data_IF_736142158029
#
_entry.id   IF_736142158029
#
_cell.length_a   1.000
_cell.length_b   1.000
_cell.length_c   1.000
_cell.angle_alpha   90.00
_cell.angle_beta   90.00
_cell.angle_gamma   90.00
#
_symmetry.space_group_name_H-M   'P 1'
#
loop_
_entity.id
_entity.type
_entity.pdbx_description
1 polymer ?
#
# COMPACT_ATOMS: atom_id res chain seq x y z
N UNK A 1 28.51 -0.61 -26.33
CA UNK A 1 28.37 -0.32 -24.81
C UNK A 1 28.00 0.66 -24.24
N UNK A 2 26.71 1.15 -23.83
CA UNK A 2 25.85 2.29 -23.63
C UNK A 2 26.11 2.08 -21.67
N UNK A 3 27.38 3.18 -21.41
CA UNK A 3 27.15 3.29 -19.97
C UNK A 3 26.14 3.41 -19.06
N UNK A 4 25.54 3.04 -18.49
CA UNK A 4 24.33 3.44 -17.05
C UNK A 4 24.54 4.96 -16.97
N UNK A 5 23.40 4.92 -17.39
CA UNK A 5 22.91 6.68 -16.89
C UNK A 5 23.09 6.99 -15.14
N UNK A 6 23.86 8.11 -15.33
CA UNK A 6 24.47 8.86 -13.84
C UNK A 6 23.24 9.38 -13.07
N UNK A 7 22.07 9.58 -14.06
CA UNK A 7 20.54 10.11 -13.32
C UNK A 7 19.54 9.25 -12.89
N UNK A 8 19.29 8.72 -12.17
CA UNK A 8 18.17 7.41 -11.86
C UNK A 8 17.28 8.36 -12.01
N UNK A 9 16.33 9.49 -12.02
CA UNK A 9 15.47 10.24 -12.65
C UNK A 9 15.04 10.37 -14.32
N UNK A 10 16.15 10.26 -15.13
CA UNK A 10 16.46 9.97 -16.37
C UNK A 10 16.29 8.60 -16.60
N UNK A 11 15.84 7.57 -15.72
CA UNK A 11 15.61 6.28 -16.30
C UNK A 11 14.20 5.86 -17.26
N UNK A 12 14.79 5.61 -18.80
CA UNK A 12 13.24 5.12 -19.18
C UNK A 12 13.14 3.87 -18.33
N UNK A 13 11.55 3.62 -18.47
CA UNK A 13 11.36 2.18 -17.96
C UNK A 13 11.97 1.40 -18.88
N UNK A 14 12.20 0.14 -18.36
CA UNK A 14 13.11 -1.24 -19.24
C UNK A 14 12.39 -1.73 -20.33
N UNK A 15 11.10 -1.51 -20.40
CA UNK A 15 10.01 -1.90 -22.00
C UNK A 15 10.88 -0.81 -22.54
N UNK A 16 10.94 0.32 -22.37
CA UNK A 16 11.60 1.86 -23.65
C UNK A 16 12.51 1.40 -24.15
N UNK A 17 13.32 0.13 -23.45
CA UNK A 17 14.75 0.29 -24.23
C UNK A 17 14.27 -0.48 -25.27
N UNK A 18 14.73 -0.60 -26.47
CA UNK A 18 14.62 -0.54 -27.92
C UNK A 18 14.58 -2.39 -28.04
N UNK A 19 13.43 -3.07 -28.51
CA UNK A 19 13.29 -4.34 -28.66
C UNK A 19 12.99 -5.21 -26.88
N UNK A 20 13.46 -5.18 -25.71
CA UNK A 20 13.33 -5.80 -24.86
C UNK A 20 11.92 -5.88 -24.62
N UNK A 21 11.01 -5.22 -24.85
CA UNK A 21 9.66 -5.38 -24.82
C UNK A 21 8.86 -6.40 -25.57
N UNK A 22 9.48 -6.36 -26.91
CA UNK A 22 9.05 -7.05 -27.88
C UNK A 22 9.73 -8.19 -27.49
N UNK A 23 10.69 -8.64 -27.13
CA UNK A 23 11.56 -10.20 -26.74
C UNK A 23 10.65 -10.88 -25.95
N UNK A 24 10.30 -9.81 -24.65
CA UNK A 24 9.51 -10.48 -23.54
C UNK A 24 8.11 -11.00 -23.94
N UNK A 25 7.44 -9.85 -24.99
CA UNK A 25 5.71 -10.15 -24.83
C UNK A 25 5.77 -11.38 -26.08
N UNK A 26 6.78 -11.51 -27.00
CA UNK A 26 6.92 -12.74 -27.91
C UNK A 26 6.95 -13.96 -27.26
N UNK A 27 8.30 -13.71 -26.18
CA UNK A 27 8.29 -15.10 -25.63
C UNK A 27 7.66 -16.01 -24.71
N UNK A 28 7.15 -15.16 -23.32
CA UNK A 28 6.20 -15.26 -22.54
C UNK A 28 4.45 -15.45 -23.45
N UNK A 29 4.44 -15.04 -24.50
CA UNK A 29 3.42 -14.61 -24.94
C UNK A 29 1.86 -13.71 -24.27
N UNK A 30 3.11 -12.62 -23.45
CA UNK A 30 1.86 -11.50 -23.03
C UNK A 30 1.81 -10.26 -23.60
N UNK A 31 1.04 -9.15 -22.87
CA UNK A 31 1.31 -8.21 -23.45
C UNK A 31 2.06 -7.44 -23.12
N UNK A 32 2.33 -5.76 -23.42
CA UNK A 32 3.44 -4.79 -22.81
C UNK A 32 3.02 -4.27 -21.42
N UNK A 33 1.94 -4.42 -21.36
CA UNK A 33 1.72 -3.94 -19.79
C UNK A 33 1.75 -5.30 -18.94
N UNK A 34 1.80 -6.22 -19.16
CA UNK A 34 1.64 -7.18 -18.31
C UNK A 34 2.91 -7.49 -17.98
N UNK A 35 4.11 -7.36 -18.91
CA UNK A 35 5.59 -7.21 -19.40
C UNK A 35 5.86 -6.58 -18.19
N UNK A 36 5.81 -5.14 -18.35
CA UNK A 36 5.75 -4.15 -17.27
C UNK A 36 5.71 -4.30 -15.47
N UNK A 37 4.35 -4.33 -16.10
CA UNK A 37 3.59 -5.24 -14.41
C UNK A 37 4.38 -6.44 -13.50
N UNK A 38 4.69 -7.42 -14.68
CA UNK A 38 5.46 -8.63 -13.69
C UNK A 38 6.81 -8.85 -13.96
N UNK A 39 7.64 -7.47 -13.72
CA UNK A 39 8.89 -8.00 -13.38
C UNK A 39 9.73 -7.38 -12.18
N UNK A 40 10.97 -6.95 -12.47
CA UNK A 40 11.90 -7.04 -11.88
C UNK A 40 13.55 -6.79 -12.49
N UNK A 41 13.56 -5.66 -12.12
CA UNK A 41 15.37 -4.96 -12.46
C UNK A 41 16.14 -6.08 -11.37
N UNK A 42 17.09 -6.49 -12.25
CA UNK A 42 18.14 -7.20 -11.45
C UNK A 42 19.83 -6.60 -12.05
N UNK A 43 20.51 -7.40 -11.01
CA UNK A 43 22.01 -6.57 -11.51
C UNK A 43 22.37 -7.10 -13.04
N UNK A 44 22.45 -6.24 -13.99
CA UNK A 44 22.80 -6.55 -15.52
C UNK A 44 21.18 -7.41 -16.22
N UNK A 45 20.54 -7.87 -15.85
CA UNK A 45 19.66 -8.15 -16.11
C UNK A 45 17.58 -7.56 -15.86
N UNK A 46 16.93 -7.70 -16.69
CA UNK A 46 15.49 -7.78 -16.09
C UNK A 46 14.25 -9.22 -16.07
N UNK A 47 14.40 -9.72 -15.05
CA UNK A 47 13.00 -11.00 -14.69
C UNK A 47 11.72 -10.31 -14.96
N UNK A 48 10.99 -11.19 -16.19
CA UNK A 48 9.87 -10.68 -16.65
C UNK A 48 9.11 -11.89 -16.24
N UNK A 49 7.63 -12.51 -15.71
CA UNK A 49 7.08 -13.54 -16.10
C UNK A 49 5.40 -13.02 -15.69
N UNK A 50 4.54 -14.40 -16.36
CA UNK A 50 3.70 -14.49 -16.81
C UNK A 50 2.55 -14.23 -15.58
N UNK A 51 1.44 -13.28 -15.42
CA UNK A 51 0.59 -13.34 -14.21
C UNK A 51 0.25 -14.95 -13.53
N UNK A 52 -0.40 -14.92 -12.29
CA UNK A 52 -0.38 -16.42 -12.15
C UNK A 52 0.15 -17.25 -11.35
N UNK A 53 -0.31 -18.52 -10.72
CA UNK A 53 1.01 -19.50 -10.05
C UNK A 53 1.85 -20.69 -10.61
N UNK A 54 1.66 -20.36 -12.03
CA UNK A 54 2.20 -21.38 -12.25
C UNK A 54 2.85 -21.45 -14.20
N UNK A 55 2.96 -20.24 -14.26
CA UNK A 55 3.46 -19.99 -15.86
C UNK A 55 4.62 -19.47 -16.02
N UNK A 56 4.93 -19.23 -17.74
CA UNK A 56 6.33 -18.89 -17.78
C UNK A 56 7.64 -17.79 -17.21
N UNK A 57 8.99 -17.73 -16.94
CA UNK A 57 9.61 -17.06 -16.64
C UNK A 57 10.88 -16.59 -17.58
N UNK A 58 10.96 -15.43 -17.54
CA UNK A 58 11.91 -14.75 -19.25
C UNK A 58 12.83 -14.36 -17.56
N UNK A 59 14.81 -14.52 -18.23
CA UNK A 59 15.60 -13.14 -17.96
C UNK A 59 15.93 -12.62 -19.10
N UNK A 60 16.61 -11.67 -19.30
CA UNK A 60 17.17 -11.09 -20.25
C UNK A 60 18.20 -9.98 -19.74
N UNK A 61 19.20 -9.71 -20.48
CA UNK A 61 19.94 -9.22 -20.27
C UNK A 61 19.80 -7.76 -21.46
N UNK A 62 20.28 -6.51 -20.90
CA UNK A 62 19.53 -5.41 -21.37
C UNK A 62 20.02 -5.16 -23.30
N UNK A 63 21.13 -6.37 -24.08
CA UNK A 63 21.07 -6.46 -24.92
C UNK A 63 19.87 -7.08 -25.86
N UNK A 64 19.10 -8.01 -25.24
CA UNK A 64 18.20 -8.87 -25.67
C UNK A 64 18.55 -10.33 -25.55
N UNK A 65 19.59 -10.77 -25.06
CA UNK A 65 19.59 -11.88 -25.18
C UNK A 65 18.93 -12.62 -23.58
N UNK A 66 18.08 -14.30 -23.90
CA UNK A 66 16.94 -14.33 -22.81
C UNK A 66 17.18 -15.56 -22.98
N UNK A 67 17.04 -16.09 -21.39
CA UNK A 67 16.62 -17.02 -21.00
C UNK A 67 15.38 -17.30 -20.47
N UNK A 68 14.13 -18.89 -21.10
CA UNK A 68 12.82 -18.71 -20.74
C UNK A 68 13.15 -20.23 -19.58
N UNK A 69 12.06 -19.95 -18.61
CA UNK A 69 12.23 -21.68 -17.77
C UNK A 69 10.90 -21.63 -17.23
N UNK A 70 10.07 -22.52 -16.98
CA UNK A 70 8.59 -22.63 -16.20
C UNK A 70 8.71 -22.02 -14.74
N UNK A 71 7.78 -22.54 -14.49
CA UNK A 71 7.73 -21.54 -13.25
C UNK A 71 8.36 -22.53 -11.84
N UNK A 72 9.04 -23.56 -11.98
CA UNK A 72 9.67 -24.45 -10.88
C UNK A 72 10.55 -23.98 -10.49
N UNK A 73 11.74 -23.33 -11.25
CA UNK A 73 12.95 -22.84 -10.69
C UNK A 73 12.38 -21.20 -10.10
N UNK A 74 13.40 -21.35 -9.08
CA UNK A 74 13.56 -19.55 -8.60
C UNK A 74 14.38 -18.71 -9.42
N UNK A 75 13.94 -17.46 -8.80
CA UNK A 75 14.63 -16.44 -9.58
C UNK A 75 16.14 -16.50 -9.31
N UNK A 76 16.81 -16.87 -8.31
CA UNK A 76 17.55 -17.15 -8.11
C UNK A 76 18.71 -18.62 -9.54
N UNK A 77 18.18 -19.38 -9.23
CA UNK A 77 18.23 -20.55 -9.84
C UNK A 77 18.45 -19.67 -11.32
N UNK A 78 17.37 -19.23 -11.81
CA UNK A 78 17.34 -18.59 -13.24
C UNK A 78 18.65 -17.28 -13.49
N UNK A 79 18.88 -16.71 -12.57
CA UNK A 79 19.94 -15.63 -12.32
C UNK A 79 21.41 -16.76 -13.08
N UNK A 80 21.52 -17.66 -11.54
CA UNK A 80 22.79 -18.49 -11.56
C UNK A 80 22.75 -19.40 -13.22
N UNK A 81 21.61 -20.23 -13.54
CA UNK A 81 21.83 -20.53 -15.42
C UNK A 81 22.41 -19.21 -16.39
N UNK A 82 21.58 -18.25 -16.31
CA UNK A 82 21.53 -16.93 -16.88
C UNK A 82 23.07 -16.99 -17.27
N UNK A 83 23.46 -16.53 -15.72
CA UNK A 83 25.07 -15.90 -15.70
C UNK A 83 26.09 -17.40 -15.79
N UNK A 84 25.62 -18.48 -16.92
CA UNK A 84 27.22 -19.43 -16.80
C UNK A 84 26.28 -19.54 -18.57
N UNK A 85 25.66 -18.44 -19.18
CA UNK A 85 25.64 -18.63 -20.51
C UNK A 85 24.14 -19.57 -21.15
N UNK A 86 23.58 -19.82 -20.43
CA UNK A 86 22.33 -21.03 -20.88
C UNK A 86 21.29 -19.65 -21.31
N UNK A 87 20.88 -19.66 -23.03
CA UNK A 87 19.67 -19.28 -23.46
C UNK A 87 18.85 -19.87 -24.13
N UNK A 88 17.91 -19.21 -24.40
CA UNK A 88 16.57 -19.71 -25.03
C UNK A 88 16.29 -19.38 -26.26
N UNK A 89 15.46 -20.12 -27.17
CA UNK A 89 14.95 -19.61 -28.61
C UNK A 89 13.62 -19.78 -28.36
N UNK A 90 12.87 -19.47 -29.35
CA UNK A 90 11.45 -19.45 -29.83
C UNK A 90 11.05 -20.63 -29.94
N UNK A 91 11.81 -21.55 -30.04
CA UNK A 91 11.01 -23.28 -30.37
C UNK A 91 10.94 -23.83 -28.84
N UNK A 92 11.95 -23.96 -28.19
CA UNK A 92 12.13 -24.14 -26.72
C UNK A 92 11.33 -23.33 -26.09
N UNK A 93 11.20 -22.54 -25.94
CA UNK A 93 9.73 -21.57 -24.54
C UNK A 93 8.74 -22.02 -25.38
N UNK A 94 8.09 -22.07 -26.47
CA UNK A 94 7.12 -22.71 -27.00
C UNK A 94 6.96 -24.07 -26.49
N UNK A 95 7.82 -25.11 -26.14
CA UNK A 95 7.45 -26.00 -25.55
C UNK A 95 7.33 -25.98 -23.95
N UNK A 96 7.48 -25.07 -22.90
CA UNK A 96 7.21 -25.10 -21.80
C UNK A 96 5.84 -25.02 -21.64
N UNK A 97 5.37 -25.50 -20.05
CA UNK A 97 4.07 -25.73 -19.69
C UNK A 97 4.24 -25.37 -17.83
N UNK A 98 2.84 -24.47 -17.99
CA UNK A 98 2.63 -24.21 -16.81
C UNK A 98 2.85 -25.49 -15.77
N UNK A 99 2.98 -25.07 -14.65
CA UNK A 99 2.86 -25.62 -13.48
C UNK A 99 1.16 -26.38 -13.07
N UNK A 100 0.34 -25.57 -13.28
CA UNK A 100 -0.96 -25.82 -13.10
C UNK A 100 -1.72 -26.44 -14.47
N UNK A 101 -0.82 -26.65 -15.48
CA UNK A 101 -1.67 -27.68 -16.04
C UNK A 101 -0.94 -28.84 -16.27
N UNK A 102 0.42 -29.38 -15.45
CA UNK A 102 1.21 -30.54 -15.22
C UNK A 102 0.56 -30.63 -13.96
N UNK A 103 -0.04 -29.93 -12.67
CA UNK A 103 -0.98 -30.55 -12.00
C UNK A 103 -1.95 -31.02 -12.35
N UNK A 104 -3.16 -30.43 -13.10
CA UNK A 104 -4.24 -30.93 -13.61
C UNK A 104 -4.49 -32.52 -14.08
N UNK A 105 -3.18 -32.46 -14.67
CA UNK A 105 -2.56 -33.94 -15.41
C UNK A 105 -2.71 -34.85 -14.41
N UNK A 106 -1.71 -34.32 -13.69
CA UNK A 106 -1.45 -34.94 -12.41
C UNK A 106 -2.52 -35.78 -11.66
N UNK A 107 -3.57 -34.85 -11.28
CA UNK A 107 -4.28 -35.04 -10.23
C UNK A 107 -5.43 -35.61 -11.16
N UNK A 108 -5.66 -36.06 -12.46
CA UNK A 108 -6.38 -36.71 -13.15
C UNK A 108 -6.20 -37.89 -13.42
N UNK A 109 -4.75 -38.27 -13.67
CA UNK A 109 -4.02 -39.30 -13.55
C UNK A 109 -4.48 -40.16 -12.23
N UNK A 110 -4.57 -39.19 -11.00
CA UNK A 110 -4.26 -39.98 -9.10
C UNK A 110 -5.60 -39.86 -8.60
N UNK A 111 -6.57 -39.73 -9.40
CA UNK A 111 -8.16 -39.74 -8.89
C UNK A 111 -8.50 -40.98 -10.01
N UNK A 112 -7.94 -41.29 -11.00
CA UNK A 112 -8.75 -42.15 -12.12
C UNK A 112 -9.60 -41.81 -12.86
N UNK A 113 -9.37 -40.16 -13.56
CA UNK A 113 -9.99 -39.29 -13.65
C UNK A 113 -9.44 -39.42 -15.18
N UNK A 114 -10.04 -39.41 -16.86
CA UNK A 114 -9.66 -39.54 -17.74
C UNK A 114 -8.47 -38.38 -18.37
N UNK A 115 -7.26 -38.60 -18.51
CA UNK A 115 -6.54 -37.38 -18.84
C UNK A 115 -6.92 -36.25 -19.69
N UNK A 116 -7.36 -35.06 -19.34
CA UNK A 116 -7.49 -34.04 -20.47
C UNK A 116 -6.54 -33.97 -21.04
N UNK A 117 -5.96 -33.12 -22.27
CA UNK A 117 -5.27 -32.88 -23.36
C UNK A 117 -4.62 -31.65 -22.33
N UNK A 118 -3.23 -31.66 -21.31
CA UNK A 118 -2.72 -30.85 -20.67
C UNK A 118 -2.40 -29.31 -21.41
N UNK A 119 -3.53 -28.18 -20.74
CA UNK A 119 -3.30 -26.43 -21.23
C UNK A 119 -2.72 -26.64 -21.69
N UNK A 120 -2.15 -25.28 -22.86
CA UNK A 120 -0.88 -24.83 -23.02
C UNK A 120 -0.89 -23.45 -22.07
N UNK A 121 -1.87 -22.99 -21.63
CA UNK A 121 -2.17 -21.82 -21.11
C UNK A 121 -2.04 -22.12 -19.35
N UNK A 122 -2.16 -21.16 -18.37
CA UNK A 122 -2.65 -21.63 -16.96
C UNK A 122 -3.55 -21.79 -17.11
N UNK A 123 -4.36 -22.69 -16.27
CA UNK A 123 -6.07 -22.81 -16.09
C UNK A 123 -6.25 -21.78 -14.93
N UNK A 124 -5.63 -21.60 -14.32
CA UNK A 124 -6.04 -20.61 -13.07
C UNK A 124 -6.44 -21.32 -12.23
N UNK A 125 -6.79 -20.67 -11.02
CA UNK A 125 -7.22 -20.96 -9.72
C UNK A 125 -8.74 -21.60 -9.63
N UNK A 126 -9.36 -21.14 -10.40
CA UNK A 126 -10.79 -21.87 -10.55
C UNK A 126 -10.72 -23.21 -11.26
N UNK A 127 -10.06 -23.29 -12.52
CA UNK A 127 -10.05 -24.44 -12.92
C UNK A 127 -9.65 -25.63 -12.12
N UNK A 128 -8.84 -25.36 -11.27
CA UNK A 128 -7.81 -25.95 -10.81
C UNK A 128 -8.39 -26.59 -9.44
N UNK A 129 -9.29 -26.01 -9.06
CA UNK A 129 -10.17 -25.55 -7.44
C UNK A 129 -11.05 -26.41 -7.91
N UNK A 130 -11.80 -26.43 -9.33
CA UNK A 130 -12.76 -27.50 -9.75
C UNK A 130 -12.53 -28.81 -9.88
N UNK A 131 -11.26 -29.36 -9.78
CA UNK A 131 -11.00 -30.34 -9.70
C UNK A 131 -10.48 -30.98 -7.99
N UNK A 132 -10.18 -29.99 -7.18
CA UNK A 132 -10.10 -30.18 -5.65
C UNK A 132 -11.52 -29.74 -4.68
N UNK A 133 -11.26 -29.02 -3.79
CA UNK A 133 -12.11 -29.16 -3.06
C UNK A 133 -13.24 -27.89 -2.71
N UNK A 134 -12.68 -27.09 -4.06
CA UNK A 134 -13.56 -25.71 -3.61
C UNK A 134 -12.52 -24.65 -4.23
N UNK A 135 -12.84 -23.26 -4.45
CA UNK A 135 -12.08 -22.38 -4.45
C UNK A 135 -10.87 -21.99 -4.00
N UNK A 136 -9.91 -21.13 -4.37
CA UNK A 136 -8.67 -21.22 -3.49
C UNK A 136 -8.64 -20.36 -2.41
N UNK A 137 -8.73 -20.65 -1.25
CA UNK A 137 -8.11 -20.00 -0.10
C UNK A 137 -6.78 -19.24 0.27
N UNK A 138 -6.29 -17.87 0.36
CA UNK A 138 -5.27 -18.12 1.44
C UNK A 138 -5.44 -18.72 2.55
N UNK A 139 -4.10 -19.02 3.01
CA UNK A 139 -3.98 -20.33 4.42
C UNK A 139 -2.63 -20.00 4.32
N UNK A 140 -1.89 -20.62 5.49
CA UNK A 140 -0.60 -20.87 6.14
C UNK A 140 -0.26 -22.61 5.89
N UNK A 141 1.29 -22.73 5.58
CA UNK A 141 1.47 -24.22 5.61
C UNK A 141 1.40 -25.28 7.20
N UNK A 142 1.29 -24.69 8.11
CA UNK A 142 0.69 -25.02 9.08
C UNK A 142 -0.85 -25.63 9.38
N UNK A 143 -1.98 -25.00 8.43
CA UNK A 143 -2.82 -25.18 8.31
C UNK A 143 -3.33 -26.05 7.35
N UNK A 144 -2.63 -26.15 6.46
CA UNK A 144 -2.52 -26.75 5.20
C UNK A 144 -1.84 -28.56 5.83
N UNK A 145 -0.88 -28.17 6.80
CA UNK A 145 -0.45 -29.51 7.69
C UNK A 145 -1.65 -30.02 8.64
N UNK A 146 -2.12 -29.43 9.29
CA UNK A 146 -2.98 -29.78 10.30
C UNK A 146 -4.10 -30.65 10.12
N UNK A 147 -4.82 -30.15 8.81
CA UNK A 147 -5.59 -30.33 7.75
C UNK A 147 -5.64 -32.12 7.12
N UNK A 148 -4.12 -31.89 6.50
CA UNK A 148 -3.86 -33.18 5.96
C UNK A 148 -3.40 -34.45 7.14
N UNK A 149 -3.12 -33.91 8.04
CA UNK A 149 -2.94 -34.52 9.26
C UNK A 149 -4.31 -35.58 9.77
N UNK A 150 -5.24 -34.89 10.03
CA UNK A 150 -6.49 -35.06 10.44
C UNK A 150 -7.21 -36.11 9.78
N UNK A 151 -6.64 -36.28 8.05
CA UNK A 151 -7.41 -37.19 6.87
C UNK A 151 -6.17 -38.14 7.07
N UNK A 152 -5.26 -38.13 7.47
CA UNK A 152 -4.10 -39.40 7.60
C UNK A 152 -3.79 -39.84 5.88
N UNK A 153 -2.94 -40.74 6.27
CA UNK A 153 -1.80 -41.44 5.04
C UNK A 153 -3.03 -41.47 3.71
N UNK A 154 -2.58 -40.96 2.41
CA UNK A 154 -3.23 -41.39 1.29
C UNK A 154 -4.62 -39.60 0.70
N UNK A 155 -4.01 -38.66 2.01
CA UNK A 155 -4.69 -37.29 2.47
C UNK A 155 -3.79 -36.55 1.04
N UNK A 156 -4.96 -35.79 0.65
CA UNK A 156 -4.28 -34.39 -0.39
C UNK A 156 -4.68 -33.65 -0.42
N UNK A 157 -3.91 -32.11 -1.30
CA UNK A 157 -5.02 -31.07 -1.55
C UNK A 157 -4.00 -30.39 -2.25
N UNK A 158 -4.45 -29.15 -3.30
CA UNK A 158 -4.11 -28.62 -3.80
C UNK A 158 -3.39 -27.79 -3.56
N UNK A 159 -2.33 -27.20 -4.10
CA UNK A 159 -1.02 -25.54 -3.19
C UNK A 159 -1.32 -24.87 -4.16
N UNK A 160 -1.07 -23.58 -4.11
CA UNK A 160 -0.61 -22.66 -4.67
C UNK A 160 -0.02 -21.84 -4.01
N UNK A 161 1.29 -21.12 -4.99
CA UNK A 161 2.14 -20.43 -3.90
C UNK A 161 1.96 -19.12 -4.86
N UNK A 162 2.56 -17.90 -4.02
CA UNK A 162 2.79 -16.83 -4.37
C UNK A 162 4.39 -16.38 -4.08
N UNK A 163 5.07 -15.97 -4.96
CA UNK A 163 6.61 -15.54 -4.56
C UNK A 163 7.11 -14.23 -4.44
N UNK A 164 7.79 -13.23 -3.90
CA UNK A 164 8.14 -12.00 -3.79
C UNK A 164 8.41 -11.81 -5.36
N UNK A 165 9.19 -12.82 -5.96
CA UNK A 165 9.60 -12.48 -7.27
C UNK A 165 9.63 -13.35 -8.26
N UNK A 166 9.33 -13.04 -9.63
CA UNK A 166 8.71 -14.15 -10.31
C UNK A 166 7.01 -14.90 -10.44
N UNK A 167 7.08 -15.81 -11.37
CA UNK A 167 5.59 -16.47 -11.30
C UNK A 167 5.37 -17.15 -9.59
N UNK A 168 4.05 -17.43 -9.51
CA UNK A 168 4.06 -18.50 -8.37
C UNK A 168 4.20 -19.95 -8.57
N UNK A 169 3.61 -20.85 -7.69
CA UNK A 169 3.60 -21.97 -8.22
C UNK A 169 2.70 -22.88 -8.00
N UNK A 170 2.79 -23.94 -8.82
CA UNK A 170 1.29 -24.66 -7.91
C UNK A 170 2.15 -26.50 -7.98
N UNK A 171 1.51 -27.14 -6.88
CA UNK A 171 1.98 -28.59 -6.51
C UNK A 171 1.07 -29.08 -5.16
N UNK A 172 0.85 -29.94 -5.54
CA UNK A 172 0.41 -31.09 -4.37
C UNK A 172 1.16 -31.21 -2.82
N UNK A 173 0.38 -31.07 -1.58
CA UNK A 173 0.62 -31.99 -0.86
C UNK A 173 -0.15 -32.85 -0.10
N UNK A 174 0.56 -34.11 -0.02
CA UNK A 174 -0.21 -35.18 0.54
C UNK A 174 0.58 -36.04 1.55
N UNK A 175 0.11 -36.53 2.38
CA UNK A 175 0.14 -37.67 3.76
C UNK A 175 0.88 -38.65 2.94
N UNK A 176 1.78 -39.06 2.78
CA UNK A 176 2.91 -40.41 2.25
C UNK A 176 3.31 -41.15 3.73
N UNK A 177 3.03 -42.54 3.53
CA UNK A 177 4.07 -42.87 4.55
C UNK A 177 5.23 -42.12 5.77
N UNK A 178 5.99 -41.73 5.23
CA UNK A 178 7.06 -40.81 5.06
C UNK A 178 6.76 -39.33 5.89
N UNK A 179 5.83 -39.02 5.80
CA UNK A 179 5.08 -37.76 6.35
C UNK A 179 4.41 -36.89 4.90
N UNK A 180 4.22 -35.46 5.52
CA UNK A 180 3.87 -34.51 4.35
C UNK A 180 4.70 -34.43 3.71
N UNK A 181 4.73 -34.51 2.05
CA UNK A 181 5.38 -34.19 1.35
C UNK A 181 4.87 -33.43 0.07
N UNK A 182 5.37 -32.22 -0.30
CA UNK A 182 5.25 -31.66 -1.62
C UNK A 182 5.73 -32.33 -2.57
N UNK A 183 4.55 -32.59 -3.86
CA UNK A 183 4.87 -32.90 -4.93
C UNK A 183 4.52 -32.36 -5.87
N UNK A 184 5.87 -31.98 -6.82
CA UNK A 184 5.63 -31.14 -7.93
C UNK A 184 5.88 -32.09 -9.21
N UNK A 185 4.96 -32.09 -10.37
CA UNK A 185 4.76 -33.06 -10.90
C UNK A 185 5.29 -32.54 -12.26
N UNK A 186 5.71 -31.14 -12.47
CA UNK A 186 5.96 -30.42 -13.48
C UNK A 186 7.71 -30.59 -13.92
N UNK A 187 8.24 -30.92 -12.51
CA UNK A 187 9.61 -31.41 -12.10
C UNK A 187 9.79 -33.07 -12.01
N UNK A 188 8.59 -33.45 -11.51
CA UNK A 188 8.44 -34.73 -10.92
C UNK A 188 9.60 -34.99 -9.78
N UNK A 189 9.32 -34.22 -8.89
CA UNK A 189 10.08 -34.44 -7.81
C UNK A 189 9.22 -34.57 -6.64
N UNK A 190 9.68 -34.94 -5.25
CA UNK A 190 8.77 -34.54 -3.93
C UNK A 190 9.71 -33.80 -2.84
N UNK A 191 9.46 -33.35 -1.94
CA UNK A 191 9.84 -32.11 -1.40
C UNK A 191 9.22 -32.67 0.25
N UNK A 192 9.95 -31.68 1.38
CA UNK A 192 9.58 -32.38 2.35
C UNK A 192 8.58 -30.85 2.68
N UNK A 193 7.80 -31.31 3.37
CA UNK A 193 6.89 -30.08 3.98
C UNK A 193 7.32 -28.86 5.46
N UNK A 194 6.75 -27.52 4.73
CA UNK A 194 6.46 -27.29 3.56
C UNK A 194 7.94 -27.00 2.58
N UNK A 195 8.01 -26.71 1.61
CA UNK A 195 8.63 -26.71 0.48
C UNK A 195 10.04 -25.09 0.88
N UNK A 196 10.55 -24.93 0.84
CA UNK A 196 12.17 -23.68 0.92
C UNK A 196 11.62 -23.44 -1.08
N UNK A 197 10.68 -22.87 -1.04
CA UNK A 197 10.45 -22.30 -2.57
C UNK A 197 9.95 -21.13 -2.76
N UNK A 198 10.44 -19.68 -1.57
CA UNK A 198 10.48 -18.37 -1.35
C UNK A 198 8.79 -18.11 -1.12
N UNK A 199 8.01 -18.63 -0.74
CA UNK A 199 6.76 -19.03 -0.84
C UNK A 199 6.61 -17.13 0.06
N UNK A 200 5.78 -16.17 -0.33
CA UNK A 200 5.05 -15.32 0.28
C UNK A 200 3.68 -15.52 0.70
N UNK A 201 2.84 -16.02 0.13
CA UNK A 201 1.68 -16.37 0.44
C UNK A 201 1.39 -17.83 -0.15
N UNK A 202 0.77 -18.36 0.28
CA UNK A 202 0.08 -19.79 0.79
C UNK A 202 -1.66 -19.78 0.42
N UNK A 203 -1.75 -20.80 -0.61
CA UNK A 203 -3.20 -20.93 -0.80
C UNK A 203 -3.49 -22.50 -1.14
N UNK A 204 -4.61 -22.88 -0.96
CA UNK A 204 -4.90 -24.13 -0.47
C UNK A 204 -6.78 -24.33 -0.95
N UNK A 205 -6.88 -25.35 -2.22
CA UNK A 205 -8.41 -25.64 -2.39
C UNK A 205 -9.46 -26.24 -0.80
N UNK A 206 -10.44 -24.85 -1.17
CA UNK A 206 -11.61 -25.29 -0.16
C UNK A 206 -11.41 -24.30 1.07
N UNK A 207 -12.02 -23.93 1.70
CA UNK A 207 -12.26 -23.04 3.15
C UNK A 207 -10.98 -23.77 4.06
N UNK A 208 -10.02 -22.69 4.61
CA UNK A 208 -9.08 -22.95 5.78
C UNK A 208 -10.08 -23.76 6.73
N UNK A 209 -9.90 -24.29 7.60
CA UNK A 209 -10.43 -24.91 9.14
C UNK A 209 -10.05 -24.05 10.31
N UNK A 210 -8.75 -23.12 9.76
CA UNK A 210 -8.76 -22.39 10.63
C UNK A 210 -8.47 -21.11 10.39
N UNK A 211 -8.91 -19.66 9.46
CA UNK A 211 -8.73 -18.85 9.22
C UNK A 211 -7.56 -18.08 9.63
N UNK A 212 -6.28 -17.70 8.44
CA UNK A 212 -5.11 -17.54 8.60
C UNK A 212 -5.35 -16.05 9.72
N UNK A 213 -4.93 -15.86 10.80
CA UNK A 213 -4.56 -14.58 11.32
C UNK A 213 -4.46 -13.08 10.76
N UNK A 214 -3.21 -13.73 9.84
CA UNK A 214 -2.51 -12.48 9.25
C UNK A 214 -2.52 -12.51 7.45
N UNK A 215 -3.22 -12.03 6.50
CA UNK A 215 -3.16 -12.73 5.09
C UNK A 215 -2.40 -11.10 4.51
N UNK A 216 -0.93 -11.47 3.51
CA UNK A 216 -0.25 -10.57 2.97
C UNK A 216 -1.24 -10.35 1.82
N UNK A 217 -0.75 -8.87 1.88
CA UNK A 217 -1.89 -8.23 0.01
C UNK A 217 -0.63 -7.38 -0.07
N UNK A 218 -0.41 -7.04 -1.47
CA UNK A 218 0.41 -6.57 -2.59
C UNK A 218 0.07 -6.24 -3.84
N UNK A 219 0.58 -5.26 -4.23
CA UNK A 219 0.42 -5.00 -6.02
C UNK A 219 1.63 -4.63 -6.23
N UNK A 220 1.56 -4.49 -7.79
CA UNK A 220 2.62 -4.04 -8.57
C UNK A 220 2.45 -2.53 -9.01
N UNK A 221 3.35 -1.74 -9.17
CA UNK A 221 3.01 -0.76 -9.64
C UNK A 221 3.41 -0.82 -11.05
N UNK A 222 3.14 0.35 -12.40
CA UNK A 222 3.36 -0.21 -13.52
C UNK A 222 5.38 -0.15 -14.12
N UNK A 223 5.78 -0.05 -12.78
CA UNK A 223 7.23 -0.07 -13.26
C UNK A 223 7.80 -1.61 -12.50
N UNK A 224 6.93 -2.49 -12.18
CA UNK A 224 7.04 -3.63 -11.64
C UNK A 224 7.09 -3.95 -10.42
N UNK A 225 7.38 -2.57 -9.55
CA UNK A 225 8.02 -2.95 -7.89
C UNK A 225 6.98 -3.67 -7.27
N UNK A 226 7.11 -4.04 -6.52
CA UNK A 226 5.74 -4.56 -5.77
C UNK A 226 5.81 -4.03 -4.08
N UNK A 227 4.82 -3.50 -4.04
CA UNK A 227 4.09 -2.94 -3.00
C UNK A 227 3.09 -3.78 -2.13
N UNK A 228 3.65 -4.00 -0.76
CA UNK A 228 2.84 -5.42 -0.32
C UNK A 228 2.63 -4.73 1.81
N UNK A 229 1.94 -5.25 2.54
CA UNK A 229 1.54 -5.14 3.69
C UNK A 229 1.08 -6.30 3.79
N UNK A 230 0.76 -6.89 5.31
CA UNK A 230 0.12 -7.86 6.06
C UNK A 230 -0.46 -7.25 7.00
N UNK A 231 -1.68 -7.65 6.90
CA UNK A 231 -3.31 -7.21 7.61
C UNK A 231 -4.19 -8.47 8.02
N UNK A 232 -4.78 -8.05 8.68
CA UNK A 232 -6.09 -9.11 9.33
C UNK A 232 -6.82 -9.61 7.91
N UNK A 233 -7.65 -10.25 7.97
CA UNK A 233 -8.61 -10.99 6.47
C UNK A 233 -9.44 -9.92 6.07
N UNK A 234 -10.16 -9.08 7.30
CA UNK A 234 -11.39 -8.54 7.23
C UNK A 234 -10.78 -6.77 6.64
N UNK A 235 -9.55 -6.27 7.08
CA UNK A 235 -8.93 -5.29 6.66
C UNK A 235 -8.34 -5.57 4.86
N UNK A 236 -8.70 -6.69 4.38
CA UNK A 236 -7.65 -6.78 3.08
C UNK A 236 -8.59 -6.22 2.15
N UNK A 237 -9.74 -5.70 1.60
CA UNK A 237 -9.87 -4.59 0.99
C UNK A 237 -9.12 -3.43 1.19
N UNK A 238 -9.69 -2.84 1.99
CA UNK A 238 -8.66 -1.74 2.50
C UNK A 238 -7.08 -1.37 2.49
N UNK A 239 -6.54 -2.05 2.80
CA UNK A 239 -5.47 -2.70 2.25
C UNK A 239 -4.72 -2.17 1.06
N UNK A 240 -5.67 -3.16 0.33
CA UNK A 240 -5.58 -3.35 -1.24
C UNK A 240 -5.34 -1.78 -1.95
N UNK A 241 -6.36 -0.79 -1.49
CA UNK A 241 -6.93 0.52 -1.96
C UNK A 241 -5.60 1.13 -1.63
N UNK A 242 -5.13 1.25 -0.61
CA UNK A 242 -3.88 2.12 -0.15
C UNK A 242 -2.85 1.34 -1.23
N UNK A 243 -2.25 0.23 -1.25
CA UNK A 243 -1.25 -0.29 -1.67
C UNK A 243 -1.54 0.38 -3.28
N UNK A 244 -2.55 0.21 -3.95
CA UNK A 244 -3.16 0.75 -5.03
C UNK A 244 -3.00 2.15 -5.53
N UNK A 245 -2.94 2.96 -4.64
CA UNK A 245 -2.74 4.07 -4.69
C UNK A 245 -1.59 4.64 -4.72
N UNK A 246 -0.85 3.74 -3.67
CA UNK A 246 0.94 3.51 -3.62
C UNK A 246 1.79 3.38 -5.13
N UNK A 247 0.74 2.29 -5.71
CA UNK A 247 1.76 2.22 -7.11
C UNK A 247 1.07 3.04 -7.77
N UNK A 248 -0.04 3.62 -8.04
CA UNK A 248 0.07 4.58 -9.10
C UNK A 248 0.65 6.34 -8.61
N UNK A 249 1.29 6.23 -7.61
CA UNK A 249 1.84 8.02 -7.63
C UNK A 249 3.50 7.60 -7.90
N UNK A 250 3.20 8.68 -8.66
CA UNK A 250 4.90 9.05 -9.32
C UNK A 250 5.99 9.61 -8.09
N UNK A 251 5.45 9.99 -7.49
CA UNK A 251 6.45 9.58 -5.85
C UNK A 251 6.82 8.58 -5.12
N UNK A 252 6.40 7.50 -5.86
CA UNK A 252 6.75 6.38 -5.25
C UNK A 252 8.59 6.16 -5.43
N UNK A 253 8.91 6.54 -6.62
CA UNK A 253 10.56 7.20 -6.48
C UNK A 253 11.37 7.46 -5.45
N UNK A 254 10.45 8.86 -4.28
CA UNK A 254 11.29 8.96 -3.14
C UNK A 254 11.06 8.59 -1.74
N UNK A 255 10.32 7.52 -1.90
CA UNK A 255 10.20 6.41 -0.93
C UNK A 255 8.60 6.83 0.03
N UNK A 256 8.12 8.03 -0.82
CA UNK A 256 7.45 8.77 0.46
C UNK A 256 5.96 8.82 -0.26
N UNK A 257 4.89 8.69 -0.45
CA UNK A 257 3.54 9.22 -0.63
C UNK A 257 3.03 9.45 0.63
N UNK A 258 2.31 10.60 0.95
CA UNK A 258 1.39 10.83 2.06
C UNK A 258 0.06 10.93 1.56
N UNK A 259 -0.46 9.82 2.20
CA UNK A 259 -1.58 9.19 2.24
C UNK A 259 -2.72 10.45 3.01
N UNK A 260 -3.81 11.24 2.46
CA UNK A 260 -4.77 12.20 2.76
C UNK A 260 -5.23 11.67 3.79
N UNK A 261 -5.08 10.72 5.04
CA UNK A 261 -5.79 10.79 6.04
C UNK A 261 -5.05 11.37 7.46
N UNK A 262 -5.79 11.28 8.67
CA UNK A 262 -5.41 11.45 9.77
C UNK A 262 -3.89 10.78 9.90
N UNK A 263 -3.55 9.56 9.65
CA UNK A 263 -2.50 8.34 9.81
C UNK A 263 -1.59 8.74 8.70
N UNK A 264 -0.28 9.36 9.13
CA UNK A 264 1.11 8.67 7.94
C UNK A 264 1.35 7.61 7.61
N UNK A 265 1.11 7.06 6.17
CA UNK A 265 1.47 5.95 5.62
C UNK A 265 2.80 6.36 4.83
N UNK A 266 3.61 5.39 4.71
CA UNK A 266 4.69 5.49 3.78
C UNK A 266 5.38 3.97 3.32
N UNK A 267 5.78 4.01 2.68
CA UNK A 267 6.01 2.76 1.99
C UNK A 267 7.87 2.89 1.75
N UNK A 268 8.45 1.85 3.08
CA UNK A 268 9.96 1.72 2.76
C UNK A 268 10.40 0.38 2.41
N UNK A 269 11.84 0.61 2.06
CA UNK A 269 12.70 -0.48 1.29
C UNK A 269 12.59 -1.67 2.28
N UNK A 270 12.26 -3.03 1.80
CA UNK A 270 12.13 -4.22 2.31
C UNK A 270 13.15 -5.16 1.46
N UNK A 271 14.28 -5.25 1.24
CA UNK A 271 15.08 -5.88 -0.10
C UNK A 271 14.64 -5.11 -1.54
N UNK A 272 14.38 -5.53 -2.24
CA UNK A 272 14.41 -5.27 -3.68
C UNK A 272 12.71 -4.50 -3.40
N UNK A 273 12.18 -5.00 -2.97
CA UNK A 273 10.17 -4.72 -2.61
C UNK A 273 9.97 -3.33 -1.62
N UNK A 274 9.04 -3.17 -1.68
CA UNK A 274 8.48 -2.00 -0.83
C UNK A 274 7.31 -2.41 0.03
N UNK A 275 7.66 -2.17 1.29
CA UNK A 275 6.60 -2.65 2.71
C UNK A 275 5.93 -0.97 3.16
N UNK A 276 4.56 -1.57 3.27
CA UNK A 276 3.65 -0.42 3.80
C UNK A 276 4.36 -0.31 5.03
N UNK A 277 4.23 0.94 5.54
CA UNK A 277 4.60 1.16 6.60
C UNK A 277 3.41 2.22 7.23
N UNK A 278 3.17 2.21 8.40
CA UNK A 278 2.31 3.46 8.80
C UNK A 278 3.09 4.11 10.47
N UNK A 279 2.55 5.32 10.51
CA UNK A 279 3.10 6.02 12.07
C UNK A 279 2.42 4.96 13.05
N UNK A 280 2.83 4.90 14.40
CA UNK A 280 2.31 3.79 15.22
C UNK A 280 2.13 5.21 16.28
N UNK A 281 0.71 5.31 15.90
CA UNK A 281 -0.22 6.46 16.69
C UNK A 281 -0.19 6.03 18.37
N UNK A 282 0.16 4.73 18.84
CA UNK A 282 -0.08 4.53 19.97
C UNK A 282 1.49 5.51 20.95
N UNK A 283 2.56 5.45 20.06
CA UNK A 283 3.82 6.15 20.53
C UNK A 283 3.66 7.70 20.40
N UNK A 284 4.51 8.64 21.17
CA UNK A 284 4.44 9.62 20.89
C UNK A 284 5.19 10.21 20.03
N UNK A 285 5.39 11.03 19.21
CA UNK A 285 5.56 11.71 18.08
C UNK A 285 5.67 10.84 17.25
N UNK A 286 6.08 11.31 15.56
CA UNK A 286 5.67 11.15 13.83
C UNK A 286 6.93 10.33 13.66
N UNK A 287 7.76 10.03 14.68
CA UNK A 287 9.00 8.98 14.27
C UNK A 287 9.13 7.62 14.55
N UNK A 288 8.54 7.35 15.03
CA UNK A 288 7.46 5.85 15.07
C UNK A 288 7.17 5.24 14.22
N UNK A 289 7.52 4.80 12.72
CA UNK A 289 7.21 3.51 12.10
C UNK A 289 6.70 2.03 12.35
N UNK A 290 5.90 1.05 11.87
CA UNK A 290 5.36 0.69 12.39
C UNK A 290 5.06 -0.21 11.50
N UNK A 291 5.27 -1.57 11.09
CA UNK A 291 4.36 -2.50 10.00
C UNK A 291 3.24 -3.17 10.43
N UNK A 292 2.53 -2.78 11.22
CA UNK A 292 0.99 -3.18 11.88
C UNK A 292 0.48 -1.84 11.68
N UNK A 293 0.09 -2.35 10.62
CA UNK A 293 -1.34 -1.11 9.61
C UNK A 293 -2.27 -0.98 10.16
N UNK A 294 -2.81 -2.55 10.54
CA UNK A 294 -4.11 -2.60 11.06
C UNK A 294 -4.62 -1.34 11.70
N UNK A 295 -4.34 -0.96 12.66
CA UNK A 295 -4.75 0.68 13.56
C UNK A 295 -5.26 1.50 12.41
N UNK A 296 -4.15 1.80 11.39
CA UNK A 296 -4.30 2.59 10.48
C UNK A 296 -5.46 2.59 9.65
N UNK A 297 -5.69 1.13 9.03
CA UNK A 297 -6.95 0.71 8.21
C UNK A 297 -8.32 1.11 9.18
N UNK A 298 -8.30 0.40 10.00
CA UNK A 298 -9.92 0.45 11.00
C UNK A 298 -10.09 2.28 11.23
N UNK A 299 -9.22 3.45 11.78
CA UNK A 299 -9.37 4.17 11.24
C UNK A 299 -9.79 4.98 10.47
N UNK A 300 -8.98 4.43 9.12
CA UNK A 300 -9.69 4.84 7.85
C UNK A 300 -11.07 4.54 7.43
N UNK A 301 -11.60 3.50 8.14
CA UNK A 301 -12.79 2.43 7.84
C UNK A 301 -13.65 3.61 8.75
N UNK A 302 -13.43 4.19 9.93
CA UNK A 302 -14.25 4.91 10.72
C UNK A 302 -14.30 6.19 10.29
N UNK A 303 -12.96 6.70 9.74
CA UNK A 303 -13.59 8.14 8.79
C UNK A 303 -14.29 7.99 8.30
N UNK A 304 -14.59 6.80 6.73
CA UNK A 304 -15.39 6.40 6.16
C UNK A 304 -16.79 6.35 6.55
N UNK A 305 -16.72 6.14 7.52
CA UNK A 305 -18.13 5.64 7.93
C UNK A 305 -18.85 6.74 8.79
N UNK A 306 -18.45 7.91 9.37
CA UNK A 306 -18.99 8.65 10.33
C UNK A 306 -18.74 9.86 8.92
N UNK A 307 -18.06 9.98 7.72
CA UNK A 307 -17.98 11.01 6.28
C UNK A 307 -19.00 10.27 5.72
N UNK A 308 -20.08 9.41 5.54
CA UNK A 308 -20.43 8.88 4.65
C UNK A 308 -21.41 10.20 3.78
N UNK A 309 -21.07 10.67 2.46
CA UNK A 309 -21.93 12.17 1.93
C UNK A 309 -21.24 12.81 2.31
N UNK A 310 -20.28 13.10 2.97
CA UNK A 310 -19.57 14.30 3.67
C UNK A 310 -18.41 14.51 2.99
N UNK A 311 -18.31 16.11 2.00
CA UNK A 311 -17.33 16.66 1.79
C UNK A 311 -15.82 16.22 3.25
N UNK A 312 -14.67 15.91 2.32
CA UNK A 312 -13.81 15.22 3.32
C UNK A 312 -12.63 16.17 3.53
N UNK A 313 -11.81 17.23 4.10
CA UNK A 313 -11.19 17.71 4.02
C UNK A 313 -10.14 17.11 4.76
N UNK A 314 -8.89 17.27 4.62
CA UNK A 314 -7.48 16.55 4.96
C UNK A 314 -6.96 17.07 6.30
N UNK A 315 -7.01 16.42 7.23
CA UNK A 315 -5.84 16.88 8.72
C UNK A 315 -4.79 16.02 8.56
N UNK A 316 -3.38 16.76 8.27
CA UNK A 316 -2.04 16.35 8.82
C UNK A 316 -2.10 15.75 10.10
N UNK A 317 -1.15 14.67 10.34
CA UNK A 317 -0.78 14.05 11.96
C UNK A 317 0.31 15.09 12.39
N UNK A 318 0.40 15.87 11.51
CA UNK A 318 1.66 17.09 12.09
C UNK A 318 1.06 18.36 12.64
N UNK A 319 0.01 18.78 12.20
CA UNK A 319 -1.24 19.87 12.57
C UNK A 319 -1.86 19.89 14.03
N UNK A 320 -2.23 21.03 14.12
CA UNK A 320 -2.33 21.33 15.74
C UNK A 320 -4.22 21.23 15.77
N UNK A 321 -4.40 21.39 17.00
CA UNK A 321 -5.65 21.17 17.24
C UNK A 321 -6.16 22.45 18.46
N UNK A 322 -7.18 22.97 18.43
CA UNK A 322 -7.47 23.07 19.65
C UNK A 322 -8.18 22.80 20.84
N UNK A 323 -7.23 22.43 21.74
CA UNK A 323 -8.35 20.98 22.74
C UNK A 323 -7.95 21.08 24.20
N UNK A 324 -9.13 20.97 24.83
CA UNK A 324 -9.40 21.15 26.28
C UNK A 324 -9.48 19.39 27.07
N UNK A 325 -8.24 19.14 27.67
CA UNK A 325 -8.25 18.27 28.39
C UNK A 325 -9.76 17.70 28.92
N UNK A 326 -10.45 17.97 29.49
CA UNK A 326 -11.74 17.78 30.30
C UNK A 326 -12.46 16.65 29.63
N UNK A 327 -12.09 16.99 28.34
CA UNK A 327 -12.95 16.15 27.26
C UNK A 327 -12.75 14.43 27.56
N UNK A 328 -11.30 14.22 28.11
CA UNK A 328 -11.51 12.85 28.05
C UNK A 328 -11.78 12.35 29.62
N UNK A 329 -11.80 12.87 30.81
CA UNK A 329 -12.34 12.85 31.80
C UNK A 329 -14.26 12.57 31.47
N UNK A 330 -14.56 13.10 31.18
CA UNK A 330 -15.95 13.23 30.59
C UNK A 330 -16.78 12.27 29.76
N UNK A 331 -15.64 11.76 28.88
CA UNK A 331 -15.90 10.98 27.65
C UNK A 331 -16.51 11.26 26.20
N UNK A 332 -16.40 12.64 26.71
CA UNK A 332 -17.60 13.75 25.52
C UNK A 332 -17.03 14.85 25.21
N UNK A 333 -17.25 15.25 24.11
CA UNK A 333 -16.44 16.12 23.13
C UNK A 333 -17.79 17.27 22.28
N UNK A 334 -17.67 18.83 22.63
CA UNK A 334 -18.12 19.18 21.54
C UNK A 334 -17.19 19.69 20.49
N UNK A 335 -17.23 19.18 19.29
CA UNK A 335 -16.32 19.34 17.98
C UNK A 335 -16.85 20.47 17.07
N UNK A 336 -15.92 21.36 16.75
CA UNK A 336 -16.47 22.15 16.00
C UNK A 336 -15.17 23.01 14.92
N UNK A 337 -15.39 22.57 13.33
CA UNK A 337 -14.45 22.91 12.80
C UNK A 337 -15.22 24.18 11.97
N UNK A 338 -14.26 24.98 12.51
CA UNK A 338 -13.81 26.54 11.28
C UNK A 338 -12.78 26.81 10.67
N UNK A 339 -12.71 27.63 9.93
CA UNK A 339 -12.27 28.30 8.82
C UNK A 339 -10.32 28.14 9.45
N UNK A 340 -9.33 27.49 8.37
CA UNK A 340 -7.95 27.42 9.04
C UNK A 340 -7.40 29.08 9.35
N UNK A 341 -6.85 28.82 10.54
CA UNK A 341 -5.69 30.50 10.64
C UNK A 341 -4.51 29.50 10.83
N UNK A 342 -3.38 30.66 10.19
CA UNK A 342 -2.09 30.10 10.20
C UNK A 342 -1.76 29.21 11.72
N UNK A 343 -1.08 27.58 11.17
CA UNK A 343 -0.92 26.97 12.20
C UNK A 343 -1.08 26.10 12.46
N UNK A 344 -2.78 25.90 12.75
CA UNK A 344 -3.74 25.49 13.02
C UNK A 344 -4.85 24.52 12.32
N UNK A 345 -5.34 23.79 12.43
CA UNK A 345 -6.10 22.88 11.34
C UNK A 345 -7.73 23.83 11.37
N UNK A 346 -7.84 24.42 12.43
CA UNK A 346 -9.29 25.11 12.75
C UNK A 346 -10.71 24.13 13.39
N UNK A 347 -9.87 23.04 13.68
CA UNK A 347 -10.73 22.11 14.89
C UNK A 347 -10.56 22.67 15.89
N UNK A 348 -11.83 22.85 16.73
CA UNK A 348 -11.66 23.19 18.14
C UNK A 348 -12.40 21.99 18.86
N UNK A 349 -12.20 21.44 19.52
CA UNK A 349 -12.67 20.45 20.92
C UNK A 349 -12.71 20.70 22.35
N UNK A 350 -14.33 20.89 22.82
CA UNK A 350 -14.40 21.75 24.21
C UNK A 350 -15.26 20.57 24.59
N UNK A 351 -15.36 21.08 25.73
CA UNK A 351 -17.35 20.62 26.41
C UNK A 351 -18.38 21.05 26.32
N UNK A 352 -18.75 22.38 25.74
CA UNK A 352 -19.46 23.16 25.36
C UNK A 352 -19.60 24.12 23.53
N UNK A 353 -20.64 24.21 23.45
CA UNK A 353 -21.22 24.91 22.10
C UNK A 353 -20.67 26.35 22.58
N UNK A 354 -20.90 26.75 23.59
CA UNK A 354 -20.19 28.15 24.00
C UNK A 354 -18.71 28.69 23.93
N UNK A 355 -17.89 27.69 24.69
CA UNK A 355 -16.60 27.90 24.64
C UNK A 355 -16.10 27.80 22.99
N UNK A 356 -14.81 29.40 23.06
CA UNK A 356 -14.57 29.73 21.62
C UNK A 356 -13.04 29.01 21.85
N UNK A 357 -12.57 28.55 22.81
CA UNK A 357 -11.38 28.08 22.93
C UNK A 357 -10.44 28.93 22.68
N UNK A 358 -10.38 30.40 23.04
CA UNK A 358 -8.94 31.58 22.55
C UNK A 358 -8.31 31.04 23.56
N UNK A 359 -8.43 30.32 24.62
CA UNK A 359 -6.99 30.56 25.76
C UNK A 359 -6.25 28.72 25.91
N UNK A 360 -7.42 27.95 24.78
CA UNK A 360 -6.90 26.58 24.55
C UNK A 360 -5.38 26.34 24.17
N UNK A 361 -4.66 25.69 24.72
CA UNK A 361 -3.49 24.82 24.00
C UNK A 361 -3.63 24.27 22.36
N UNK A 362 -2.84 24.77 21.28
CA UNK A 362 -2.50 23.69 20.60
C UNK A 362 -2.01 22.36 20.94
N UNK A 363 -2.39 21.61 20.09
CA UNK A 363 -2.06 20.61 20.90
C UNK A 363 -1.59 19.23 19.17
N UNK A 364 -0.49 18.60 18.63
CA UNK A 364 -0.73 17.52 17.68
C UNK A 364 -1.59 16.96 17.44
N UNK A 365 -2.25 16.84 16.44
CA UNK A 365 -3.32 16.01 16.04
C UNK A 365 -2.92 14.60 16.57
N UNK A 366 -1.71 14.15 16.06
CA UNK A 366 -1.95 12.36 16.86
C UNK A 366 -1.63 12.19 18.56
N UNK A 367 -1.37 13.47 19.54
CA UNK A 367 -1.34 13.46 20.52
C UNK A 367 -3.36 13.43 20.83
N UNK A 368 -3.98 13.91 20.32
CA UNK A 368 -5.53 13.79 20.49
C UNK A 368 -6.14 12.47 20.40
N UNK A 369 -5.27 11.66 19.31
CA UNK A 369 -5.79 10.04 19.18
C UNK A 369 -4.83 9.69 20.06
N UNK A 370 -4.33 9.53 20.68
CA UNK A 370 -3.95 8.91 21.82
C UNK A 370 -4.22 8.84 23.31
N UNK A 371 -5.27 9.83 23.21
CA UNK A 371 -6.03 10.07 24.35
C UNK A 371 -7.34 10.12 24.24
N UNK A 372 -7.59 10.39 23.18
CA UNK A 372 -9.07 10.40 23.16
C UNK A 372 -9.47 9.61 21.33
N UNK A 373 -9.63 8.80 21.35
CA UNK A 373 -9.26 8.15 19.93
C UNK A 373 -10.72 8.16 19.37
N UNK A 374 -11.43 8.20 20.06
CA UNK A 374 -13.01 8.05 19.66
C UNK A 374 -13.23 8.94 18.56
N UNK A 375 -12.66 10.36 19.06
CA UNK A 375 -13.14 11.78 18.60
C UNK A 375 -12.12 11.99 16.91
N UNK A 376 -11.07 10.98 16.57
CA UNK A 376 -10.63 11.23 15.51
C UNK A 376 -11.17 10.94 14.35
N UNK A 377 -12.23 9.46 14.13
CA UNK A 377 -12.99 9.37 12.81
C UNK A 377 -13.91 11.14 12.16
N UNK A 378 -13.77 11.85 13.13
CA UNK A 378 -14.47 13.05 12.76
C UNK A 378 -13.87 14.37 12.38
N UNK A 379 -12.75 13.99 12.25
CA UNK A 379 -11.54 15.39 12.36
C UNK A 379 -11.42 15.53 11.06
N UNK A 380 -12.23 14.57 10.20
CA UNK A 380 -12.17 14.79 8.10
C UNK A 380 -13.40 15.36 8.16
N UNK A 381 -14.09 15.95 8.46
CA UNK A 381 -15.26 16.54 8.72
C UNK A 381 -14.88 18.16 7.95
N UNK A 382 -15.89 18.69 7.44
CA UNK A 382 -15.30 19.85 6.65
C UNK A 382 -15.40 21.61 7.23
N UNK A 383 -15.40 22.40 6.98
CA UNK A 383 -15.79 23.68 7.59
C UNK A 383 -16.96 24.15 8.04
N UNK A 384 -17.33 24.53 9.36
CA UNK A 384 -18.78 24.72 9.96
C UNK A 384 -19.28 23.46 10.19
N UNK A 385 -18.92 22.17 9.76
CA UNK A 385 -19.23 20.87 11.30
C UNK A 385 -19.29 21.26 12.82
N UNK A 386 -20.39 21.21 13.26
CA UNK A 386 -20.50 21.23 14.94
C UNK A 386 -21.29 20.16 15.60
N UNK A 387 -20.06 18.69 16.50
CA UNK A 387 -20.97 18.00 17.01
C UNK A 387 -21.04 17.51 18.14
N UNK A 388 -21.49 17.33 19.19
CA UNK A 388 -21.67 16.68 19.98
C UNK A 388 -21.05 15.15 20.12
N UNK A 389 -20.03 14.44 20.20
CA UNK A 389 -19.30 13.24 20.56
C UNK A 389 -18.99 12.42 21.82
N UNK A 390 -19.70 11.46 21.87
CA UNK A 390 -19.35 10.60 22.91
C UNK A 390 -18.37 9.42 22.72
N UNK A 391 -17.65 8.74 23.72
CA UNK A 391 -16.65 8.00 24.11
C UNK A 391 -17.37 6.45 23.61
N UNK A 392 -18.93 6.49 23.66
CA UNK A 392 -19.46 5.23 23.14
C UNK A 392 -19.78 5.32 22.18
N UNK A 393 -20.01 6.07 21.14
CA UNK A 393 -19.95 6.15 20.13
C UNK A 393 -21.36 7.52 19.53
N UNK A 394 -21.84 7.61 20.43
CA UNK A 394 -22.94 8.96 20.15
C UNK A 394 -22.95 9.91 19.80
N UNK A 395 -23.29 10.47 18.47
CA UNK A 395 -23.31 11.11 17.65
C UNK A 395 -24.32 12.40 17.36
N UNK A 396 -24.68 13.45 18.51
CA UNK A 396 -25.34 14.57 17.73
C UNK A 396 -25.36 15.87 17.27
N UNK A 397 -25.40 16.39 15.93
CA UNK A 397 -25.09 17.36 15.44
C UNK A 397 -25.75 18.35 16.65
N UNK A 398 -24.85 19.70 16.24
CA UNK A 398 -25.54 20.57 17.63
C UNK A 398 -26.17 21.62 15.91
N UNK A 399 -26.82 23.01 16.84
CA UNK A 399 -26.74 23.92 15.73
C UNK A 399 -25.85 25.26 16.83
N UNK A 400 -25.24 25.45 15.45
CA UNK A 400 -24.72 27.15 16.47
C UNK A 400 -25.90 27.75 16.95
N UNK A 401 -24.86 28.30 18.04
CA UNK A 401 -26.05 29.23 18.79
C UNK A 401 -26.35 30.51 17.65
N UNK A 402 -27.71 31.01 17.80
CA UNK A 402 -28.03 32.15 16.66
C UNK A 402 -26.88 33.27 17.48
N UNK A 403 -26.51 33.87 16.39
CA UNK A 403 -25.65 35.12 16.71
C UNK A 403 -26.40 35.98 17.72
N UNK A 404 -25.53 36.38 18.52
CA UNK A 404 -26.15 36.88 19.64
C UNK A 404 -26.45 38.30 18.91
N UNK A 405 -27.49 38.79 19.17
CA UNK A 405 -28.25 39.81 18.65
C UNK A 405 -27.56 41.03 18.98
N UNK A 406 -26.68 41.93 18.26
CA UNK A 406 -25.62 42.70 18.19
C UNK A 406 -26.55 43.82 19.29
N UNK A 407 -25.78 44.35 20.35
CA UNK A 407 -26.33 45.17 21.04
C UNK A 407 -27.07 46.06 20.35
N UNK A 408 -28.34 46.48 20.35
CA UNK A 408 -29.27 47.70 19.91
C UNK A 408 -28.55 48.80 20.05
N UNK A 409 -27.93 49.46 18.31
CA UNK A 409 -27.46 50.83 19.05
C UNK A 409 -28.17 51.57 19.56
N UNK A 410 -27.63 52.33 20.80
CA UNK A 410 -27.84 53.35 21.41
C UNK A 410 -28.49 54.58 20.68
N UNK A 411 -29.86 55.10 20.77
CA UNK A 411 -30.00 56.03 20.14
C UNK A 411 -29.35 57.33 19.97
N UNK A 412 -28.44 57.93 19.02
CA UNK A 412 -27.81 58.57 18.62
C UNK A 412 -28.68 59.91 19.41
N UNK A 413 -27.81 60.92 20.00
CA UNK A 413 -28.34 62.53 20.34
C UNK A 413 -28.41 62.99 19.36
N UNK A 414 -29.51 63.54 19.34
CA UNK A 414 -29.30 64.79 18.06
C UNK A 414 -28.29 65.63 17.99
N UNK A 415 -27.81 65.98 16.75
CA UNK A 415 -26.94 67.26 16.59
C UNK A 415 -27.26 67.96 16.48
N UNK A 416 -26.96 69.29 16.82
CA UNK A 416 -26.82 70.81 16.82
C UNK A 416 -25.92 71.14 15.73
N UNK A 417 -27.14 71.91 15.12
CA UNK A 417 -26.52 72.58 14.07
C UNK A 417 -25.90 73.49 13.95
N UNK A 418 -24.51 74.17 12.80
CA UNK A 418 -23.70 74.68 13.08
C UNK A 418 -23.58 75.20 11.18
N UNK A 419 -23.18 76.30 11.01
CA UNK A 419 -23.29 77.03 9.72
C UNK A 419 -22.58 76.71 8.67
N UNK A 420 -22.49 77.17 7.07
CA UNK A 420 -21.66 76.62 6.42
C UNK A 420 -21.05 77.12 5.79
N UNK A 421 -19.89 76.96 5.18
CA UNK A 421 -19.21 77.62 3.85
C UNK A 421 -18.02 78.37 4.05
N UNK A 422 -16.91 78.81 2.98
CA UNK A 422 -17.35 78.40 1.50
C UNK A 422 -15.93 77.49 0.44
N UNK A 423 -16.25 77.30 -0.53
CA UNK A 423 -15.51 76.20 -1.43
C UNK A 423 -14.17 76.73 -1.88
N UNK A 424 -13.33 75.52 -2.31
CA UNK A 424 -12.75 75.54 -3.24
C UNK A 424 -12.16 74.43 -4.06
N UNK A 425 -12.34 74.39 -5.51
CA UNK A 425 -12.04 74.53 -7.21
C UNK A 425 -11.49 72.61 -6.99
N UNK A 426 -12.18 72.25 -7.80
CA UNK A 426 -11.71 71.53 -8.95
C UNK A 426 -10.42 71.26 -9.57
N UNK A 427 -9.71 70.14 -10.46
CA UNK A 427 -8.85 70.15 -10.55
C UNK A 427 -8.33 68.53 -11.31
N UNK A 428 -8.13 67.89 -12.55
CA UNK A 428 -7.91 66.60 -13.12
C UNK A 428 -6.51 66.33 -13.32
N UNK A 429 -6.01 64.91 -13.73
CA UNK A 429 -5.25 64.53 -14.27
C UNK A 429 -4.80 63.28 -13.73
N UNK A 430 -5.19 62.48 -14.15
CA UNK A 430 -3.94 60.79 -14.56
C UNK A 430 -2.90 60.66 -14.32
N UNK A 431 -2.58 59.42 -14.71
CA UNK A 431 -1.48 58.06 -14.03
C UNK A 431 -0.05 58.53 -14.43
N UNK A 432 0.72 58.33 -13.89
CA UNK A 432 1.75 57.58 -14.28
C UNK A 432 2.68 55.46 -13.64
N UNK A 433 2.75 54.88 -14.63
CA UNK A 433 3.49 53.70 -14.26
C UNK A 433 4.97 54.03 -13.72
N UNK A 434 5.49 53.08 -13.32
CA UNK A 434 6.80 52.52 -13.46
C UNK A 434 7.67 51.92 -12.07
N UNK A 435 8.47 50.31 -12.63
CA UNK A 435 9.17 49.73 -11.90
C UNK A 435 9.96 50.38 -10.94
N UNK A 436 10.40 49.38 -9.85
CA UNK A 436 11.76 49.06 -9.77
C UNK A 436 11.64 47.59 -9.04
N UNK A 437 12.57 46.55 -9.38
CA UNK A 437 13.21 45.74 -9.23
C UNK A 437 14.00 46.01 -7.90
N UNK A 438 13.86 44.79 -6.91
CA UNK A 438 15.03 44.37 -5.99
C UNK A 438 15.01 42.90 -5.28
N UNK A 439 15.59 41.89 -6.03
CA UNK A 439 16.79 40.97 -5.09
C UNK A 439 17.13 41.08 -3.84
N UNK A 440 17.10 39.74 -3.37
CA UNK A 440 17.55 39.59 -1.76
C UNK A 440 17.28 37.88 -1.57
N UNK A 441 18.68 37.27 -2.05
CA UNK A 441 18.90 35.85 -1.71
C UNK A 441 19.24 35.80 -0.31
N UNK A 442 18.76 34.88 0.26
CA UNK A 442 19.72 33.92 1.13
C UNK A 442 19.60 32.52 1.45
N UNK A 443 20.68 31.76 1.65
CA UNK A 443 20.89 30.62 1.35
C UNK A 443 21.23 29.83 2.90
N UNK A 444 21.58 28.60 3.13
CA UNK A 444 22.02 27.46 3.59
C UNK A 444 21.02 27.74 4.74
N UNK A 445 20.87 26.19 5.21
CA UNK A 445 21.92 25.37 5.58
C UNK A 445 21.97 23.20 5.51
N UNK A 446 22.95 23.44 5.06
CA UNK A 446 22.80 21.55 4.74
C UNK A 446 23.19 21.64 6.16
N UNK A 447 22.98 20.14 6.72
CA UNK A 447 23.22 19.25 7.49
C UNK A 447 24.45 18.11 7.03
N UNK A 448 25.71 17.56 7.41
CA UNK A 448 25.86 16.68 7.44
C UNK A 448 26.38 15.68 8.73
N UNK A 449 25.61 14.62 8.51
CA UNK A 449 25.79 13.57 9.73
C UNK A 449 26.60 12.20 9.57
N UNK A 450 28.08 12.69 9.35
CA UNK A 450 28.87 11.47 9.50
C UNK A 450 28.91 10.93 10.91
N UNK A 451 28.22 9.28 10.72
CA UNK A 451 28.80 8.64 12.22
C UNK A 451 29.57 7.23 11.71
N UNK A 452 30.52 7.14 11.49
CA UNK A 452 31.96 6.03 11.45
C UNK A 452 31.48 5.24 12.57
N UNK A 453 31.38 3.79 12.78
CA UNK A 453 31.32 2.94 13.33
C UNK A 453 31.85 1.01 13.58
N UNK A 454 32.53 0.71 13.35
CA UNK A 454 33.18 -0.32 13.62
C UNK A 454 32.93 -1.81 12.93
N UNK A 455 33.57 -2.44 12.10
CA UNK A 455 33.47 -4.15 11.73
C UNK A 455 33.46 -4.92 12.99
N UNK A 456 32.82 -5.65 13.47
CA UNK A 456 33.42 -6.92 13.98
C UNK A 456 32.97 -8.51 13.22
N UNK A 457 33.82 -8.92 12.31
CA UNK A 457 33.87 -10.53 11.96
C UNK A 457 33.69 -10.99 13.38
N UNK A 458 32.95 -12.38 13.23
CA UNK A 458 33.21 -13.61 13.82
C UNK A 458 32.42 -14.53 12.98
N UNK A 459 33.27 -15.84 12.96
CA UNK A 459 33.03 -16.86 11.83
C UNK A 459 32.04 -18.16 11.76
N UNK A 460 32.14 -18.27 10.64
CA UNK A 460 31.35 -19.84 10.18
C UNK A 460 32.32 -21.04 10.85
N UNK A 461 31.84 -21.80 11.49
CA UNK A 461 31.53 -23.10 10.91
C UNK A 461 30.74 -23.50 9.42
#
# INVERSE_FOLDING_TARGET
MTTPPSDPSAMKHWTELPGLADTATRLLRIDRETAARHSAILPGAVHVWTPGRGGPQLLMDFAGNAMVADSALSQELMLTAFNRGMRTDDAEAARLIHAGSNLMAYAAATTGRTPTKVPREDPGADAIGALGRGPFQQTTPEEIEARLSRGGVGSWVFVGIDRAHGPGHWFMAAVTAEGIQAVDPLIGRNFAWPPEIGAIRWWTDGPPSTPPARVVVDVRSPRGVRIWTETRPELQGRALEILEYFARSEDLHARSAVWNSFSWAAVASSGSDLRLATTDLTKPGIKALTWDVDPMLELREAEMRVAAGVRRDPIHLVDHLRWRPEIVERGRAVLRRRSRADGDTGWLLTTSVDDDGADLPLVAAHEVHRVAPWVTPFLSHPVGTLLEVAADGTVTPLSAPAPATAPRPRPAASPTTSTPAPPSRTGPRAPSSSSRRRTGSRARSRATSTCSGSCRRMPSP
#
